data_IF_510745596343
#
_entry.id   IF_510745596343
#
_cell.length_a   1.000
_cell.length_b   1.000
_cell.length_c   1.000
_cell.angle_alpha   90.00
_cell.angle_beta   90.00
_cell.angle_gamma   90.00
#
_symmetry.space_group_name_H-M   'P 1'
#
loop_
_entity.id
_entity.type
_entity.pdbx_description
1 polymer ?
#
# COMPACT_ATOMS: atom_id res chain seq x y z
N UNK A 1 59.97 52.86 1.66
CA UNK A 1 58.73 51.83 1.02
C UNK A 1 57.99 51.42 1.52
N UNK A 2 56.91 51.71 1.39
CA UNK A 2 55.11 51.48 1.16
C UNK A 2 54.97 50.70 0.78
N UNK A 3 54.69 49.00 1.77
CA UNK A 3 54.01 48.01 1.01
C UNK A 3 52.57 47.86 1.00
N UNK A 4 51.58 48.23 -0.15
CA UNK A 4 50.22 47.73 -0.20
C UNK A 4 49.68 46.54 -0.39
N UNK A 5 49.06 45.73 0.88
CA UNK A 5 48.71 44.25 0.48
C UNK A 5 47.95 44.55 -0.21
N UNK A 6 47.91 43.37 -1.21
CA UNK A 6 47.02 42.89 -2.41
C UNK A 6 45.97 41.96 -1.70
N UNK A 7 44.42 42.31 -1.19
CA UNK A 7 43.40 41.40 -1.13
C UNK A 7 43.07 40.35 -2.78
N UNK A 8 43.79 39.31 -2.60
CA UNK A 8 42.81 38.43 -3.20
C UNK A 8 41.79 37.73 -2.78
N UNK A 9 40.79 38.20 -3.80
CA UNK A 9 39.47 37.95 -3.52
C UNK A 9 39.25 36.03 -3.99
N UNK A 10 38.84 35.17 -3.29
CA UNK A 10 38.47 34.07 -3.15
C UNK A 10 36.92 33.92 -3.41
N UNK A 11 36.73 33.39 -4.67
CA UNK A 11 35.63 33.35 -5.29
C UNK A 11 34.93 31.97 -4.37
N UNK A 12 33.81 32.02 -3.18
CA UNK A 12 33.13 31.22 -2.76
C UNK A 12 32.03 30.52 -3.36
N UNK A 13 32.45 28.91 -4.07
CA UNK A 13 31.73 28.57 -4.87
C UNK A 13 30.12 28.08 -3.89
N UNK A 14 29.46 28.50 -3.55
CA UNK A 14 27.85 27.69 -2.89
C UNK A 14 27.68 26.73 -3.37
N UNK A 15 28.06 25.54 -3.18
CA UNK A 15 27.85 24.47 -3.51
C UNK A 15 26.42 24.19 -2.81
N UNK A 16 25.76 24.55 -4.26
CA UNK A 16 23.81 23.83 -3.46
C UNK A 16 23.72 22.20 -3.86
N UNK A 17 24.15 21.75 -2.13
CA UNK A 17 23.84 20.34 -1.85
C UNK A 17 22.00 20.44 -2.15
N UNK A 18 22.03 19.88 -3.47
CA UNK A 18 20.44 19.53 -3.73
C UNK A 18 20.17 18.23 -2.83
N UNK A 19 19.89 18.43 -1.98
CA UNK A 19 19.99 17.02 -0.99
C UNK A 19 18.55 16.91 -2.12
N UNK A 20 18.37 15.48 -2.28
CA UNK A 20 17.51 14.64 -3.13
C UNK A 20 16.62 14.69 -1.89
N UNK A 21 15.31 15.63 -3.06
CA UNK A 21 13.76 15.97 -2.24
C UNK A 21 13.68 14.23 -2.30
N UNK A 22 13.06 13.41 -1.68
CA UNK A 22 12.89 11.94 -1.19
C UNK A 22 11.42 12.54 -1.20
N UNK A 23 10.96 13.66 -2.16
CA UNK A 23 8.91 14.25 -2.07
C UNK A 23 8.21 13.36 -3.13
N UNK A 24 8.56 11.63 -2.80
CA UNK A 24 7.78 10.41 -3.78
C UNK A 24 8.25 9.43 -3.14
N UNK A 25 7.68 9.25 -2.07
CA UNK A 25 6.93 8.01 -1.91
C UNK A 25 7.25 7.68 -0.30
N UNK A 26 6.14 7.33 0.27
CA UNK A 26 5.90 6.48 1.96
C UNK A 26 6.67 5.18 1.05
N UNK A 27 8.27 5.31 1.68
CA UNK A 27 8.68 4.04 1.95
C UNK A 27 8.20 2.64 2.95
N UNK A 28 7.12 3.31 3.82
CA UNK A 28 6.15 1.98 4.47
C UNK A 28 5.84 1.07 3.85
N UNK A 29 5.42 1.38 2.90
CA UNK A 29 4.91 0.07 2.05
C UNK A 29 6.22 -0.79 1.56
N UNK A 30 6.87 -0.39 0.65
CA UNK A 30 8.49 -0.85 0.48
C UNK A 30 8.66 -1.80 1.43
N UNK A 31 9.05 -1.25 2.20
CA UNK A 31 9.52 -1.93 4.03
C UNK A 31 9.06 -3.00 4.19
N UNK A 32 7.84 -3.09 4.61
CA UNK A 32 6.58 -3.94 4.71
C UNK A 32 6.18 -5.16 3.70
N UNK A 33 6.69 -4.82 2.38
CA UNK A 33 6.18 -5.75 1.22
C UNK A 33 7.78 -6.86 0.86
N UNK A 34 9.05 -5.81 1.62
CA UNK A 34 10.26 -6.48 1.24
C UNK A 34 9.93 -7.55 2.91
N UNK A 35 9.82 -7.07 3.90
CA UNK A 35 9.82 -7.92 4.80
C UNK A 35 8.30 -9.23 4.48
N UNK A 36 7.57 -8.90 4.06
CA UNK A 36 6.39 -9.75 3.54
C UNK A 36 6.61 -11.20 2.74
N UNK A 37 7.63 -10.95 1.32
CA UNK A 37 8.53 -11.53 0.31
C UNK A 37 9.43 -12.42 1.32
N UNK A 38 10.18 -11.81 1.83
CA UNK A 38 11.19 -12.22 3.16
C UNK A 38 10.46 -13.68 3.81
N UNK A 39 9.36 -13.29 4.80
CA UNK A 39 8.76 -14.28 5.44
C UNK A 39 8.35 -15.68 4.78
N UNK A 40 8.41 -15.48 3.72
CA UNK A 40 7.46 -16.15 2.47
C UNK A 40 8.36 -17.79 2.72
N UNK A 41 7.57 -18.64 2.77
CA UNK A 41 8.19 -20.11 2.42
C UNK A 41 9.27 -20.55 1.50
N UNK A 42 10.05 -20.68 1.43
CA UNK A 42 11.48 -20.96 0.65
C UNK A 42 11.61 -22.18 -0.45
N UNK A 43 10.42 -22.74 0.93
CA UNK A 43 10.45 -24.12 0.01
C UNK A 43 8.84 -24.07 -1.39
N UNK A 44 8.25 -23.00 -0.68
CA UNK A 44 6.38 -22.89 -1.32
C UNK A 44 6.48 -22.16 -2.35
N UNK A 45 7.50 -21.00 -2.25
CA UNK A 45 7.96 -20.25 -3.25
C UNK A 45 8.78 -20.40 -4.65
N UNK A 46 8.71 -20.16 -5.53
CA UNK A 46 9.88 -20.21 -6.60
C UNK A 46 10.93 -19.15 -6.27
N UNK A 47 11.82 -19.67 -6.47
CA UNK A 47 13.58 -18.64 -5.98
C UNK A 47 13.37 -17.60 -6.86
N UNK A 48 13.31 -17.49 -8.46
CA UNK A 48 12.76 -16.05 -9.41
C UNK A 48 12.17 -14.84 -8.76
N UNK A 49 10.92 -15.26 -7.83
CA UNK A 49 10.09 -14.70 -6.96
C UNK A 49 10.35 -13.92 -6.37
N UNK A 50 11.28 -14.56 -4.91
CA UNK A 50 11.70 -14.32 -4.12
C UNK A 50 12.98 -13.66 -3.94
N UNK A 51 13.52 -13.42 -5.37
CA UNK A 51 14.86 -12.70 -5.68
C UNK A 51 14.31 -11.56 -6.38
N UNK A 52 13.07 -11.14 -6.82
CA UNK A 52 11.96 -10.30 -7.10
C UNK A 52 12.15 -9.62 -6.44
N UNK A 53 12.27 -9.59 -4.86
CA UNK A 53 12.52 -8.61 -3.64
C UNK A 53 11.98 -6.87 -3.45
N UNK A 54 12.79 -6.53 -4.10
CA UNK A 54 13.17 -5.32 -4.54
C UNK A 54 12.22 -4.69 -6.02
N UNK A 55 11.85 -5.21 -6.65
CA UNK A 55 10.91 -4.83 -7.53
C UNK A 55 9.60 -5.50 -6.91
N UNK A 56 8.94 -5.84 -6.64
CA UNK A 56 7.93 -6.58 -5.57
C UNK A 56 7.77 -4.77 -4.60
N UNK A 57 8.40 -4.82 -3.73
CA UNK A 57 8.63 -3.72 -3.32
C UNK A 57 8.40 -2.29 -3.73
N UNK A 58 9.17 -2.25 -5.03
CA UNK A 58 9.08 -1.20 -5.83
C UNK A 58 7.69 -0.99 -6.82
N UNK A 59 7.19 -2.49 -6.78
CA UNK A 59 5.73 -1.74 -6.90
C UNK A 59 4.63 -1.96 -5.99
N UNK A 60 4.82 -1.91 -4.84
CA UNK A 60 4.11 -2.06 -3.73
C UNK A 60 3.53 -0.53 -3.15
N UNK A 61 4.24 0.38 -4.44
CA UNK A 61 4.02 2.17 -3.81
C UNK A 61 3.72 2.57 -5.11
N UNK A 62 3.29 2.04 -6.87
CA UNK A 62 2.64 2.07 -7.65
C UNK A 62 1.08 2.20 -7.46
N UNK A 63 -0.07 2.07 -6.43
CA UNK A 63 -0.97 2.22 -5.93
C UNK A 63 -1.33 3.93 -5.40
N UNK A 64 -0.48 4.10 -4.28
CA UNK A 64 -0.41 5.52 -4.19
C UNK A 64 0.42 6.40 -5.11
N UNK A 65 0.94 6.15 -6.09
CA UNK A 65 0.99 7.31 -7.32
C UNK A 65 -0.19 7.16 -8.21
N UNK A 66 -0.73 6.23 -8.76
CA UNK A 66 -1.91 5.92 -9.55
C UNK A 66 -3.23 6.22 -8.74
N UNK A 67 -3.16 7.07 -7.57
CA UNK A 67 -3.97 7.92 -6.91
C UNK A 67 -4.03 9.94 -7.09
N UNK A 68 -3.58 9.93 -8.48
CA UNK A 68 -3.17 11.02 -8.73
C UNK A 68 -4.57 12.14 -9.03
N UNK A 69 -4.84 12.75 -8.02
CA UNK A 69 -5.97 13.76 -8.34
C UNK A 69 -5.63 14.66 -9.60
N UNK A 70 -4.97 14.83 -10.78
CA UNK A 70 -4.73 15.48 -11.74
C UNK A 70 -5.38 14.55 -12.83
N UNK A 71 -5.42 13.43 -12.57
CA UNK A 71 -6.12 12.11 -13.36
C UNK A 71 -7.04 11.79 -13.09
N UNK A 72 -8.06 12.40 -13.44
CA UNK A 72 -9.48 12.34 -12.83
C UNK A 72 -10.03 10.66 -12.93
N UNK A 73 -9.69 10.35 -13.88
CA UNK A 73 -10.48 9.03 -14.16
C UNK A 73 -9.90 8.09 -13.62
N UNK A 74 -8.52 8.23 -13.56
CA UNK A 74 -7.74 7.11 -12.91
C UNK A 74 -8.07 7.19 -11.39
N UNK A 75 -7.84 7.96 -10.84
CA UNK A 75 -7.77 8.43 -9.66
C UNK A 75 -9.44 8.04 -9.16
N UNK A 76 -10.63 8.10 -9.87
CA UNK A 76 -11.62 8.18 -9.34
C UNK A 76 -11.65 6.26 -9.33
N UNK A 77 -11.46 5.34 -10.13
CA UNK A 77 -10.83 4.07 -9.82
C UNK A 77 -10.32 3.62 -9.22
N UNK A 78 -8.75 4.62 -8.74
CA UNK A 78 -7.83 3.99 -7.69
C UNK A 78 -8.31 4.70 -6.25
N UNK A 79 -8.47 5.63 -5.97
CA UNK A 79 -8.55 6.06 -4.59
C UNK A 79 -9.28 5.08 -3.63
N UNK A 80 -10.91 4.59 -4.08
CA UNK A 80 -11.75 3.91 -3.53
C UNK A 80 -10.94 2.65 -2.93
N UNK A 81 -9.54 2.30 -3.42
CA UNK A 81 -9.29 0.85 -3.44
C UNK A 81 -8.06 0.92 -2.09
N UNK A 82 -7.92 2.21 -1.46
CA UNK A 82 -6.96 2.40 -0.21
C UNK A 82 -7.39 2.14 1.00
N UNK A 83 -8.63 2.14 1.37
CA UNK A 83 -9.51 1.56 2.54
C UNK A 83 -11.21 1.19 2.66
N UNK A 84 -11.78 1.13 3.81
CA UNK A 84 -13.13 0.36 3.94
C UNK A 84 -13.30 1.17 5.16
N UNK A 85 -14.37 2.15 5.00
CA UNK A 85 -14.96 2.95 5.99
C UNK A 85 -16.32 2.07 6.39
N UNK A 86 -15.98 0.90 7.59
CA UNK A 86 -16.94 0.15 7.42
C UNK A 86 -18.40 0.57 8.14
N UNK A 87 -17.66 1.43 8.77
CA UNK A 87 -19.10 2.24 9.79
C UNK A 87 -19.95 2.27 8.96
N UNK A 88 -19.78 2.64 7.51
CA UNK A 88 -20.57 3.13 6.39
C UNK A 88 -21.71 2.29 6.24
N UNK A 89 -21.24 1.09 6.45
CA UNK A 89 -22.39 -0.10 6.10
C UNK A 89 -23.37 0.15 7.09
N UNK A 90 -23.22 -0.06 7.99
CA UNK A 90 -24.31 0.61 9.26
C UNK A 90 -24.91 -0.98 10.03
N UNK A 91 -23.18 -1.56 10.33
CA UNK A 91 -23.38 -3.11 10.54
C UNK A 91 -23.61 -3.96 9.67
N UNK A 92 -23.94 -4.00 8.48
CA UNK A 92 -24.39 -4.76 7.75
C UNK A 92 -23.27 -5.68 7.50
N UNK A 93 -23.40 -7.18 6.97
CA UNK A 93 -22.04 -7.84 6.57
C UNK A 93 -21.56 -7.04 5.50
N UNK A 94 -20.30 -7.88 5.08
CA UNK A 94 -19.15 -7.54 3.96
C UNK A 94 -20.16 -8.60 2.56
N UNK A 95 -20.44 -7.69 1.63
CA UNK A 95 -20.79 -8.15 0.75
C UNK A 95 -19.44 -9.08 0.12
N UNK A 96 -20.28 -10.18 -0.99
CA UNK A 96 -19.63 -11.56 -1.18
C UNK A 96 -19.26 -10.73 -2.87
N UNK A 97 -19.43 -9.90 -3.10
CA UNK A 97 -19.12 -9.81 -5.01
C UNK A 97 -19.02 -7.87 -4.34
N UNK A 98 -18.18 -7.39 -5.47
CA UNK A 98 -18.78 -5.69 -5.94
C UNK A 98 -19.96 -5.49 -5.90
N UNK A 99 -20.65 -6.09 -7.08
CA UNK A 99 -21.87 -5.88 -7.17
C UNK A 99 -22.62 -5.93 -6.21
N UNK A 100 -22.43 -7.05 -5.38
CA UNK A 100 -23.53 -6.88 -3.76
C UNK A 100 -23.16 -5.85 -2.81
N UNK A 101 -22.19 -5.39 -3.32
CA UNK A 101 -21.46 -4.24 -2.50
C UNK A 101 -22.28 -2.76 -3.24
N UNK A 102 -22.05 -2.61 -4.13
CA UNK A 102 -22.60 -1.52 -5.41
C UNK A 102 -24.42 -1.35 -4.67
N UNK A 103 -25.14 -2.50 -4.40
CA UNK A 103 -26.33 -2.65 -4.54
C UNK A 103 -26.88 -2.04 -3.00
N UNK A 104 -25.76 -2.82 -2.24
CA UNK A 104 -25.85 -2.83 -0.72
C UNK A 104 -25.67 -1.17 -0.53
N UNK A 105 -24.29 0.02 -0.83
CA UNK A 105 -24.54 0.81 -1.08
C UNK A 105 -25.38 1.81 -1.66
N UNK A 106 -26.29 1.29 -2.55
CA UNK A 106 -27.19 1.84 -2.98
C UNK A 106 -28.07 1.86 -2.35
N UNK A 107 -28.68 1.11 -1.59
CA UNK A 107 -30.03 1.01 -0.12
C UNK A 107 -29.80 1.62 0.65
N UNK A 108 -28.16 1.42 1.38
CA UNK A 108 -27.93 2.58 2.17
C UNK A 108 -27.89 4.28 2.07
N UNK A 109 -27.89 4.88 0.32
CA UNK A 109 -27.85 5.83 0.46
C UNK A 109 -26.74 6.52 0.11
N UNK A 110 -25.24 5.41 0.18
CA UNK A 110 -24.04 6.27 0.15
C UNK A 110 -23.24 5.86 -0.64
N UNK A 111 -22.02 6.27 -1.17
CA UNK A 111 -21.28 6.02 -2.37
C UNK A 111 -20.28 5.20 -2.03
N UNK A 112 -19.93 4.34 -3.11
CA UNK A 112 -19.18 3.16 -2.77
C UNK A 112 -18.06 3.22 -3.03
N UNK A 113 -17.49 4.63 -3.41
CA UNK A 113 -16.30 5.12 -3.05
C UNK A 113 -15.60 5.70 -2.02
N UNK A 114 -16.73 6.48 -1.24
CA UNK A 114 -17.06 6.86 0.12
C UNK A 114 -16.76 5.63 1.29
N UNK A 115 -16.95 4.24 1.01
CA UNK A 115 -17.24 3.41 1.40
C UNK A 115 -15.87 3.00 1.99
N UNK A 116 -15.84 2.83 0.46
CA UNK A 116 -14.08 2.15 -0.56
C UNK A 116 -14.41 0.75 -0.73
N UNK A 117 -13.02 0.24 -1.41
CA UNK A 117 -13.34 -0.93 -1.82
C UNK A 117 -12.18 -2.01 -2.04
N UNK A 118 -11.04 -1.42 -1.06
CA UNK A 118 -9.96 -2.38 -0.70
C UNK A 118 -10.30 -3.63 -0.50
N UNK A 119 -11.67 -4.09 0.11
CA UNK A 119 -11.08 -6.05 0.23
C UNK A 119 -11.59 -6.66 -1.06
N UNK A 120 -12.15 -5.82 -2.12
CA UNK A 120 -12.59 -6.21 -3.57
C UNK A 120 -11.16 -6.10 -4.29
N UNK A 121 -10.40 -5.18 -3.98
CA UNK A 121 -9.12 -5.31 -4.59
C UNK A 121 -8.33 -5.93 -4.57
N UNK A 122 -8.23 -6.41 -2.64
CA UNK A 122 -7.00 -7.16 -2.37
C UNK A 122 -7.66 -8.66 -2.71
N UNK A 123 -8.96 -8.79 -2.79
CA UNK A 123 -9.01 -10.41 -3.33
C UNK A 123 -9.18 -10.84 -5.46
N UNK A 124 -9.24 -9.62 -5.68
CA UNK A 124 -9.11 -9.39 -6.59
C UNK A 124 -7.63 -9.75 -7.48
N UNK A 125 -6.36 -8.57 -6.70
CA UNK A 125 -4.92 -8.34 -7.05
C UNK A 125 -5.08 -10.37 -6.67
N UNK A 126 -5.25 -10.86 -5.69
CA UNK A 126 -4.63 -12.55 -5.42
C UNK A 126 -5.31 -13.34 -6.14
N UNK A 127 -6.50 -13.29 -6.79
CA UNK A 127 -6.81 -14.41 -7.75
C UNK A 127 -6.16 -13.82 -9.10
N UNK A 128 -5.52 -12.16 -9.58
CA UNK A 128 -5.34 -12.66 -10.78
C UNK A 128 -3.35 -12.99 -10.78
N UNK A 129 -2.79 -12.68 -9.41
CA UNK A 129 -1.45 -13.37 -8.59
C UNK A 129 -1.73 -14.67 -8.77
N UNK A 130 -2.50 -15.64 -8.31
CA UNK A 130 -2.95 -17.09 -8.66
C UNK A 130 -2.74 -16.88 -10.00
N UNK A 131 -3.69 -16.63 -11.19
CA UNK A 131 -3.56 -17.30 -12.27
C UNK A 131 -2.21 -17.00 -13.19
N UNK A 132 -1.53 -15.99 -12.29
CA UNK A 132 0.29 -15.96 -13.14
C UNK A 132 0.44 -16.80 -12.54
N UNK A 133 0.38 -17.71 -11.33
CA UNK A 133 1.18 -18.37 -10.58
C UNK A 133 1.09 -19.69 -11.85
N UNK A 134 -0.14 -20.05 -11.68
CA UNK A 134 -0.61 -21.60 -12.38
C UNK A 134 -0.16 -21.00 -13.79
N UNK A 135 0.06 -19.69 -14.94
CA UNK A 135 0.82 -19.76 -15.93
C UNK A 135 2.15 -19.83 -15.46
N UNK A 136 3.00 -19.26 -14.76
CA UNK A 136 4.62 -19.47 -14.54
C UNK A 136 4.97 -21.19 -14.54
N UNK A 137 3.58 -22.34 -14.07
CA UNK A 137 4.17 -23.83 -13.59
C UNK A 137 3.73 -23.93 -15.17
N UNK A 138 3.01 -23.62 -15.96
CA UNK A 138 2.98 -24.15 -17.53
C UNK A 138 3.85 -23.74 -18.72
N UNK A 139 4.55 -22.73 -18.31
CA UNK A 139 5.47 -21.81 -18.95
C UNK A 139 6.36 -21.20 -18.45
N UNK A 140 7.29 -22.44 -17.41
CA UNK A 140 8.62 -21.81 -16.40
C UNK A 140 9.24 -20.94 -16.87
N UNK A 141 9.62 -21.01 -18.02
CA UNK A 141 11.33 -20.11 -18.63
C UNK A 141 10.51 -18.92 -19.46
N UNK A 142 9.41 -18.85 -19.62
CA UNK A 142 8.62 -17.23 -20.18
C UNK A 142 8.99 -16.21 -18.67
N UNK A 143 10.09 -15.19 -19.52
CA UNK A 143 10.45 -14.25 -18.15
C UNK A 143 9.45 -13.26 -18.41
N UNK A 144 8.65 -12.78 -19.17
CA UNK A 144 7.14 -11.62 -19.35
C UNK A 144 6.17 -12.40 -17.88
N UNK A 145 6.01 -13.64 -18.05
CA UNK A 145 5.36 -14.13 -16.77
C UNK A 145 5.54 -13.78 -15.75
N UNK A 146 6.99 -13.86 -15.44
CA UNK A 146 7.69 -13.85 -13.92
C UNK A 146 7.45 -12.27 -13.39
N UNK A 147 8.00 -11.40 -14.72
CA UNK A 147 8.06 -9.83 -14.48
C UNK A 147 6.30 -9.74 -13.94
N UNK A 148 5.18 -9.83 -14.76
CA UNK A 148 3.89 -9.83 -14.20
C UNK A 148 3.98 -9.93 -13.13
N UNK A 149 4.41 -11.35 -12.66
CA UNK A 149 3.84 -11.91 -11.31
C UNK A 149 4.11 -10.89 -10.02
N UNK A 150 5.80 -10.37 -10.37
CA UNK A 150 6.71 -9.07 -9.46
C UNK A 150 5.86 -7.67 -9.33
N UNK A 151 5.05 -6.99 -10.57
CA UNK A 151 4.36 -6.28 -10.41
C UNK A 151 2.97 -6.85 -9.83
N UNK A 152 2.01 -7.58 -10.10
CA UNK A 152 0.99 -8.15 -9.54
C UNK A 152 0.99 -7.98 -8.05
N UNK A 153 2.17 -8.50 -7.61
CA UNK A 153 2.55 -8.69 -5.80
C UNK A 153 2.81 -7.78 -5.25
N UNK A 154 3.15 -6.65 -6.13
CA UNK A 154 3.57 -5.70 -5.50
C UNK A 154 2.14 -4.67 -4.96
N UNK A 155 1.45 -4.78 -6.10
CA UNK A 155 -0.27 -3.82 -6.45
C UNK A 155 -0.76 -4.89 -4.97
N UNK A 156 -0.77 -6.13 -5.17
CA UNK A 156 -1.35 -7.16 -3.88
C UNK A 156 -0.97 -6.45 -1.96
N UNK A 157 0.49 -6.25 -2.56
CA UNK A 157 0.98 -5.93 -0.79
C UNK A 157 0.28 -4.41 -0.83
N UNK A 158 0.23 -3.67 -1.78
CA UNK A 158 0.04 -2.24 -1.18
C UNK A 158 -1.35 -2.18 -0.58
N UNK A 159 -2.09 -2.85 -1.25
CA UNK A 159 -4.09 -3.07 -0.66
C UNK A 159 -3.43 -3.59 1.06
N UNK A 160 -2.94 -4.48 0.82
CA UNK A 160 -2.94 -5.66 2.15
C UNK A 160 -2.30 -4.94 3.02
N UNK A 161 -1.07 -4.03 2.64
CA UNK A 161 -0.97 -3.07 3.94
C UNK A 161 -1.72 -2.72 4.66
N UNK A 162 -2.04 -1.31 3.60
CA UNK A 162 -3.43 -0.42 3.69
C UNK A 162 -4.10 -0.79 4.64
N UNK A 163 -5.39 -2.02 4.55
CA UNK A 163 -6.33 -2.83 5.47
C UNK A 163 -5.82 -2.97 6.67
N UNK A 164 -4.34 -3.19 6.77
CA UNK A 164 -3.36 -3.64 8.28
C UNK A 164 -3.25 -2.52 9.13
N UNK A 165 -3.50 -1.45 7.99
CA UNK A 165 -3.36 0.07 9.15
C UNK A 165 -4.58 0.24 9.26
N UNK A 166 -4.93 0.62 10.84
CA UNK A 166 -6.28 0.88 11.41
C UNK A 166 -6.92 2.29 11.05
N UNK A 167 -6.42 3.38 10.95
CA UNK A 167 -6.87 4.09 10.32
C UNK A 167 -7.46 4.13 8.44
N UNK A 168 -7.47 3.39 7.85
CA UNK A 168 -7.62 2.90 6.53
C UNK A 168 -8.78 1.93 6.41
N UNK A 169 -9.32 1.64 7.46
CA UNK A 169 -10.65 0.62 8.00
C UNK A 169 -11.72 0.72 8.70
N UNK A 170 -11.94 2.51 8.73
CA UNK A 170 -12.86 3.22 9.68
C UNK A 170 -12.50 4.86 9.37
N UNK A 171 -13.73 5.44 9.43
CA UNK A 171 -14.62 6.86 9.31
C UNK A 171 -13.66 7.80 10.29
N UNK A 172 -13.03 7.12 11.17
CA UNK A 172 -12.15 8.19 11.88
C UNK A 172 -10.76 8.68 11.80
N UNK A 173 -10.84 8.12 10.33
CA UNK A 173 -8.73 7.64 9.74
C UNK A 173 -8.09 9.25 10.36
N UNK A 174 -8.97 10.19 9.74
CA UNK A 174 -7.88 11.17 10.06
C UNK A 174 -8.56 12.49 11.73
N UNK A 175 -8.63 11.69 12.89
CA UNK A 175 -9.61 12.06 13.82
C UNK A 175 -10.83 11.15 14.13
N UNK A 176 -11.03 11.25 15.74
CA UNK A 176 -12.64 11.23 15.50
C UNK A 176 -13.44 11.92 14.93
N UNK A 177 -14.58 11.36 14.22
CA UNK A 177 -15.70 11.81 13.33
C UNK A 177 -16.31 13.14 13.98
N UNK A 178 -16.57 14.51 13.59
CA UNK A 178 -17.61 15.07 14.18
C UNK A 178 -18.94 15.17 14.13
N UNK A 179 -19.65 15.34 14.76
CA UNK A 179 -21.53 15.24 14.45
C UNK A 179 -21.99 15.36 13.49
N UNK A 180 -20.91 16.32 12.24
CA UNK A 180 -21.35 16.55 11.08
C UNK A 180 -20.84 15.25 10.35
N UNK A 181 -20.27 14.21 10.76
CA UNK A 181 -19.75 13.16 9.87
C UNK A 181 -18.39 13.49 9.04
N UNK A 182 -18.08 14.68 9.34
CA UNK A 182 -16.75 15.02 8.81
C UNK A 182 -15.71 15.26 9.42
N UNK A 183 -14.60 14.33 8.99
CA UNK A 183 -13.39 14.22 9.30
C UNK A 183 -12.40 15.77 10.62
N UNK A 184 -11.88 15.92 11.50
CA UNK A 184 -11.74 16.96 12.16
C UNK A 184 -10.26 16.95 11.34
N UNK A 185 -9.49 16.58 10.39
CA UNK A 185 -8.47 17.20 9.33
C UNK A 185 -7.54 16.90 10.86
N UNK A 186 -6.85 16.07 11.99
CA UNK A 186 -5.80 15.77 12.51
C UNK A 186 -4.27 15.75 12.44
N UNK A 187 -4.24 15.27 11.35
CA UNK A 187 -3.50 14.76 11.01
C UNK A 187 -2.58 13.43 11.60
N UNK A 188 -3.41 12.80 12.19
CA UNK A 188 -3.15 11.41 13.01
C UNK A 188 -2.47 10.72 11.90
N UNK A 189 -3.52 10.76 10.74
CA UNK A 189 -3.54 9.43 9.56
C UNK A 189 -2.20 9.26 8.78
N UNK A 190 -1.88 10.73 8.58
CA UNK A 190 -0.05 10.59 7.88
C UNK A 190 0.96 10.44 9.31
N UNK A 191 0.12 10.75 10.02
CA UNK A 191 1.53 10.66 11.20
C UNK A 191 2.06 9.04 11.20
N UNK A 192 0.54 8.09 11.76
CA UNK A 192 0.48 6.88 11.73
C UNK A 192 1.11 6.01 10.33
N UNK A 193 0.78 6.33 9.50
CA UNK A 193 1.13 6.07 8.17
C UNK A 193 3.04 5.88 7.80
N UNK A 194 3.14 7.02 7.83
CA UNK A 194 4.53 7.19 8.14
C UNK A 194 5.52 6.90 9.64
N UNK A 195 4.54 6.07 10.35
CA UNK A 195 5.27 5.93 11.47
C UNK A 195 6.72 4.55 11.37
N UNK A 196 6.28 3.19 10.07
CA UNK A 196 7.14 2.80 10.06
C UNK A 196 8.55 3.34 9.30
N UNK A 197 8.46 4.46 8.50
CA UNK A 197 9.66 5.13 7.79
C UNK A 197 10.45 5.44 9.17
N UNK A 198 9.64 6.35 10.05
CA UNK A 198 10.41 7.33 11.11
C UNK A 198 11.04 6.59 12.40
N UNK A 199 10.22 5.33 12.21
CA UNK A 199 10.97 4.20 13.06
C UNK A 199 12.21 3.57 12.62
N UNK A 200 12.66 3.77 11.00
CA UNK A 200 13.76 3.60 10.81
C UNK A 200 13.37 1.44 10.83
N UNK A 201 12.47 1.04 10.57
CA UNK A 201 12.20 -0.08 10.56
C UNK A 201 12.83 -0.98 9.48
N UNK A 202 13.43 -2.00 9.64
CA UNK A 202 14.15 -2.87 8.43
C UNK A 202 13.09 -4.07 8.35
N UNK A 203 13.53 -4.26 6.68
CA UNK A 203 12.36 -5.37 6.56
C UNK A 203 12.61 -6.52 7.47
N UNK A 204 14.47 -7.15 7.34
CA UNK A 204 14.63 -8.38 7.86
C UNK A 204 14.48 -8.03 9.48
N UNK A 205 14.19 -7.27 10.25
CA UNK A 205 13.56 -7.40 11.66
C UNK A 205 12.04 -7.35 11.70
N UNK A 206 11.19 -6.93 10.92
CA UNK A 206 9.56 -7.14 10.55
C UNK A 206 9.39 -8.56 9.79
N UNK A 207 10.62 -9.38 9.25
CA UNK A 207 10.07 -10.64 8.40
C UNK A 207 10.49 -11.79 9.76
N UNK A 208 11.07 -11.26 10.96
CA UNK A 208 11.28 -12.36 11.86
C UNK A 208 10.05 -12.56 12.61
N UNK A 209 9.70 -13.87 13.36
CA UNK A 209 8.97 -14.54 14.01
C UNK A 209 7.84 -14.62 12.91
N UNK A 210 7.17 -14.24 11.73
CA UNK A 210 6.49 -14.00 11.46
C UNK A 210 5.77 -15.34 10.92
N UNK A 211 4.52 -15.55 11.21
CA UNK A 211 3.60 -17.16 11.06
C UNK A 211 2.83 -17.00 9.96
N UNK A 212 3.68 -17.60 9.16
CA UNK A 212 2.79 -17.91 7.54
C UNK A 212 1.86 -19.15 7.35
N UNK A 213 0.46 -18.33 7.23
CA UNK A 213 0.12 -19.64 7.02
C UNK A 213 -0.95 -19.32 5.93
N UNK A 214 -1.48 -20.65 5.28
CA UNK A 214 -2.72 -20.60 4.37
C UNK A 214 -4.06 -20.20 5.03
N UNK A 215 -4.79 -19.70 4.20
CA UNK A 215 -6.15 -19.19 4.23
C UNK A 215 -7.25 -19.96 3.31
N UNK A 216 -8.56 -20.81 4.09
CA UNK A 216 -8.75 -21.80 3.88
C UNK A 216 -10.06 -20.62 2.63
N UNK A 217 -10.51 -19.46 3.01
CA UNK A 217 -11.28 -19.08 2.16
C UNK A 217 -10.74 -17.15 2.83
N UNK A 218 -10.44 -16.70 1.04
CA UNK A 218 -9.98 -15.39 0.64
C UNK A 218 -10.59 -14.45 1.63
N UNK A 219 -11.73 -14.18 0.95
CA UNK A 219 -12.74 -12.57 1.52
C UNK A 219 -13.04 -12.87 2.99
N UNK A 220 -13.49 -13.68 3.52
CA UNK A 220 -13.10 -13.92 5.57
C UNK A 220 -12.29 -14.15 5.44
N UNK A 221 -10.75 -13.90 4.97
CA UNK A 221 -9.68 -13.66 5.42
C UNK A 221 -9.27 -12.08 5.62
N UNK A 222 -9.54 -11.78 4.52
CA UNK A 222 -9.36 -9.91 4.62
C UNK A 222 -10.35 -9.47 5.58
N UNK A 223 -11.37 -10.04 5.58
CA UNK A 223 -12.62 -9.28 6.53
C UNK A 223 -11.97 -9.81 7.98
N UNK A 224 -11.48 -10.85 8.35
CA UNK A 224 -11.27 -10.66 9.59
C UNK A 224 -10.03 -10.29 9.82
N UNK A 225 -8.73 -9.67 8.86
CA UNK A 225 -7.65 -8.98 9.14
C UNK A 225 -8.22 -7.54 9.12
N UNK A 226 -9.12 -6.68 8.58
CA UNK A 226 -9.90 -5.28 9.29
C UNK A 226 -10.03 -5.78 10.38
N UNK A 227 -10.92 -6.85 11.24
CA UNK A 227 -11.49 -6.78 11.87
C UNK A 227 -10.46 -6.33 13.11
N UNK A 228 -9.25 -7.29 12.85
CA UNK A 228 -7.78 -6.92 13.80
C UNK A 228 -7.48 -6.11 13.66
N UNK A 229 -7.90 -4.89 12.47
CA UNK A 229 -7.24 -3.89 12.48
C UNK A 229 -7.91 -2.64 13.30
N UNK A 230 -9.26 -3.05 13.55
CA UNK A 230 -9.80 -2.14 14.29
C UNK A 230 -9.53 -1.91 16.18
#
# INVERSE_FOLDING_TARGET
MKITPVFALIPTISLCLCAPVLAWWPQGHSIITAAAVESLPAAEIPAWFRDGRAQIAHGAQDPDVQKNRELAVMNEAEFPQHFFDWELLQGRPLPKSRAEFYQLCQKLKVNPSDVGEAPYAIAEATQRLTMIFAEARRWPDNPYIRTKALVQAGILSHYSADIAMPLHVTIHHDGRVLPNGKSPRTGIHSKVDSLIEKLAMKPETLAQNQKIAAFPLLLPAIEAQMKDSQ
#
